data_IF_416138240696
#
_entry.id   IF_416138240696
#
_cell.length_a   1.000
_cell.length_b   1.000
_cell.length_c   1.000
_cell.angle_alpha   90.00
_cell.angle_beta   90.00
_cell.angle_gamma   90.00
#
_symmetry.space_group_name_H-M   'P 1'
#
loop_
_entity.id
_entity.type
_entity.pdbx_description
1 polymer ?
#
# COMPACT_ATOMS: atom_id res chain seq x y z
N UNK A 1 -2.54 15.49 9.74
CA UNK A 1 -2.95 14.95 8.59
C UNK A 1 -1.89 15.69 7.41
N UNK A 2 -0.51 15.16 7.46
CA UNK A 2 0.74 15.42 6.38
C UNK A 2 0.54 14.78 5.45
N UNK A 3 -0.31 14.89 4.25
CA UNK A 3 0.38 14.48 2.78
C UNK A 3 1.67 14.14 2.58
N UNK A 4 2.48 14.64 2.76
CA UNK A 4 4.00 14.25 2.62
C UNK A 4 4.12 13.11 2.81
N UNK A 5 4.04 12.85 4.28
CA UNK A 5 4.57 11.55 5.04
C UNK A 5 3.88 9.94 4.16
N UNK A 6 2.62 10.48 3.65
CA UNK A 6 2.02 9.62 3.10
C UNK A 6 2.46 8.72 1.65
N UNK A 7 3.38 9.48 0.85
CA UNK A 7 3.95 9.17 0.35
C UNK A 7 5.50 8.49 -0.07
N UNK A 8 5.85 9.60 1.04
CA UNK A 8 7.25 8.28 1.39
C UNK A 8 7.08 7.10 2.16
N UNK A 9 6.17 6.72 3.25
CA UNK A 9 6.28 5.69 3.31
C UNK A 9 5.26 4.48 2.74
N UNK A 10 4.98 4.91 1.19
CA UNK A 10 4.34 4.21 0.40
C UNK A 10 5.53 3.95 -0.59
N UNK A 11 6.66 4.47 -0.38
CA UNK A 11 7.83 4.29 -1.48
C UNK A 11 8.40 2.87 -0.30
N UNK A 12 8.54 2.78 0.83
CA UNK A 12 8.84 1.71 1.70
C UNK A 12 8.28 0.16 1.19
N UNK A 13 6.75 0.33 0.69
CA UNK A 13 6.12 -0.96 0.10
C UNK A 13 5.90 -1.09 -1.08
N UNK A 14 7.34 -0.38 -2.28
CA UNK A 14 8.05 -0.60 -3.95
C UNK A 14 6.54 1.10 -4.28
N UNK A 15 5.76 1.17 -3.63
CA UNK A 15 4.88 1.95 -4.37
C UNK A 15 5.57 3.59 -4.64
N UNK A 16 6.13 3.55 -5.42
CA UNK A 16 6.91 4.69 -6.19
C UNK A 16 6.76 5.73 -7.15
N UNK A 17 7.09 6.63 -7.47
CA UNK A 17 7.47 7.34 -9.04
C UNK A 17 5.24 7.32 -9.44
N UNK A 18 5.41 7.70 -10.62
CA UNK A 18 3.49 7.24 -11.17
C UNK A 18 3.11 6.41 -10.83
N UNK A 19 3.23 5.21 -10.15
CA UNK A 19 2.35 4.86 -9.32
C UNK A 19 1.18 4.78 -7.98
N UNK A 20 2.20 5.99 -7.89
CA UNK A 20 2.10 6.14 -6.49
C UNK A 20 0.94 7.60 -7.08
N UNK A 21 1.18 8.19 -7.94
CA UNK A 21 0.47 9.44 -8.61
C UNK A 21 -0.76 8.44 -9.05
N UNK A 22 -1.24 7.15 -9.63
CA UNK A 22 -2.12 6.64 -10.38
C UNK A 22 -3.55 6.46 -9.63
N UNK A 23 -4.45 6.36 -9.74
CA UNK A 23 -5.72 5.64 -9.42
C UNK A 23 -5.45 4.43 -8.90
N UNK A 24 -5.86 3.87 -7.67
CA UNK A 24 -5.64 2.53 -7.06
C UNK A 24 -6.89 1.22 -8.20
N UNK A 25 -8.07 1.66 -8.80
CA UNK A 25 -8.37 0.63 -9.73
C UNK A 25 -7.59 0.47 -11.25
N UNK A 26 -6.60 1.37 -11.27
CA UNK A 26 -5.78 0.89 -12.95
C UNK A 26 -4.69 -0.04 -12.08
N UNK A 27 -3.78 0.07 -10.82
CA UNK A 27 -2.89 -0.80 -10.59
C UNK A 27 -3.36 -1.88 -10.79
N UNK A 28 -1.89 -3.13 -10.81
CA UNK A 28 -2.44 -4.27 -11.48
C UNK A 28 -2.49 -4.67 -9.74
N UNK A 29 -3.17 -6.03 -9.68
CA UNK A 29 -3.21 -7.06 -8.58
C UNK A 29 -2.36 -6.78 -7.15
N UNK A 30 -0.93 -7.24 -7.80
CA UNK A 30 -0.16 -7.28 -6.74
C UNK A 30 0.19 -5.97 -6.24
N UNK A 31 -0.21 -4.71 -6.96
CA UNK A 31 0.18 -3.32 -6.09
C UNK A 31 -0.86 -2.99 -5.35
N UNK A 32 -2.41 -3.24 -5.34
CA UNK A 32 -3.31 -3.20 -5.08
C UNK A 32 -3.26 -3.16 -3.36
N UNK A 33 -2.77 -4.48 -3.20
CA UNK A 33 -2.24 -5.39 -2.13
C UNK A 33 -1.47 -4.53 -1.65
N UNK A 34 -0.20 -3.99 -2.13
CA UNK A 34 0.67 -3.27 -1.15
C UNK A 34 0.15 -1.72 -0.84
N UNK A 35 -0.75 -1.27 -1.63
CA UNK A 35 -1.24 -0.07 -1.07
C UNK A 35 -2.42 -0.57 -0.43
N UNK A 36 -2.94 -1.51 0.01
CA UNK A 36 -3.61 -1.52 0.74
C UNK A 36 -3.13 -1.88 2.46
N UNK A 37 -1.73 -2.76 2.05
CA UNK A 37 -0.61 -3.11 3.49
C UNK A 37 -0.08 -1.75 4.37
N UNK A 38 0.47 -1.00 2.94
CA UNK A 38 1.01 0.33 3.23
C UNK A 38 -0.17 1.43 4.54
N UNK A 39 -1.40 1.07 3.76
CA UNK A 39 -2.74 1.69 4.31
C UNK A 39 -2.96 1.46 5.81
N UNK A 40 -3.28 0.29 5.67
CA UNK A 40 -3.03 -0.77 7.45
C UNK A 40 -2.09 -0.04 8.14
N UNK A 41 -0.68 -0.03 7.78
CA UNK A 41 0.62 0.45 8.62
C UNK A 41 0.35 1.52 8.85
N UNK A 42 -0.53 2.46 8.03
CA UNK A 42 -0.84 4.14 8.46
C UNK A 42 -1.71 3.97 9.42
N UNK A 43 -2.60 3.74 9.36
CA UNK A 43 -3.86 3.40 11.14
C UNK A 43 -2.96 2.53 11.94
N UNK A 44 -2.67 3.03 12.98
CA UNK A 44 -1.85 1.84 13.96
C UNK A 44 -3.02 0.83 14.41
N UNK A 45 -3.11 0.10 13.53
CA UNK A 45 -3.83 -1.30 13.52
C UNK A 45 -3.16 -2.39 14.75
N UNK A 46 -3.87 -2.47 15.91
CA UNK A 46 -2.86 -3.73 16.13
C UNK A 46 -2.98 -4.93 16.41
N UNK A 47 -3.83 -5.37 15.51
CA UNK A 47 -4.43 -6.83 14.48
C UNK A 47 -4.69 -6.31 13.31
N UNK A 48 -4.02 -6.92 12.31
CA UNK A 48 -4.48 -6.95 11.07
C UNK A 48 -4.70 -8.32 10.49
N UNK A 49 -5.55 -8.53 9.86
CA UNK A 49 -5.93 -10.18 9.31
C UNK A 49 -5.62 -9.89 7.66
N UNK A 50 -5.11 -11.06 7.38
CA UNK A 50 -4.71 -11.43 5.84
C UNK A 50 -4.99 -12.59 5.72
N UNK A 51 -5.87 -12.86 4.57
CA UNK A 51 -6.05 -13.89 4.26
C UNK A 51 -5.41 -14.17 2.59
N UNK A 52 -4.21 -15.52 2.64
CA UNK A 52 -3.06 -15.69 1.45
C UNK A 52 -2.75 -14.57 1.46
N UNK A 53 -1.82 -13.66 2.41
CA UNK A 53 -0.75 -13.07 2.37
C UNK A 53 0.19 -12.76 1.38
N UNK A 54 0.35 -14.21 1.06
CA UNK A 54 1.62 -14.81 -0.34
C UNK A 54 1.26 -14.18 -1.96
N UNK A 55 -0.09 -14.97 -2.05
CA UNK A 55 -0.84 -14.79 -2.99
C UNK A 55 -0.72 -13.40 -3.79
N UNK A 56 -0.38 -12.36 -3.01
CA UNK A 56 -0.89 -11.00 -3.15
C UNK A 56 0.48 -10.11 -3.43
N UNK A 57 1.77 -10.61 -2.60
CA UNK A 57 2.84 -9.97 -2.98
C UNK A 57 3.81 -10.21 -3.57
N UNK A 58 3.63 -11.59 -4.60
CA UNK A 58 4.16 -11.78 -5.93
C UNK A 58 3.97 -10.34 -7.25
#
# INVERSE_FOLDING_TARGET
FQKQNVRADMGSFGVTGNLALQPICILPGGWKSKVAFAKITFKKSHIVLLDEPSNHLE
#
